data_IF_795198702851
#
_entry.id   IF_795198702851
#
_cell.length_a   1.000
_cell.length_b   1.000
_cell.length_c   1.000
_cell.angle_alpha   90.00
_cell.angle_beta   90.00
_cell.angle_gamma   90.00
#
_symmetry.space_group_name_H-M   'P 1'
#
loop_
_entity.id
_entity.type
_entity.pdbx_description
1 polymer ?
#
# COMPACT_ATOMS: atom_id res chain seq x y z
N UNK A 1 -9.16 10.67 15.88
CA UNK A 1 -8.65 11.07 14.41
C UNK A 1 -9.36 9.91 13.24
N UNK A 2 -9.51 10.57 12.35
CA UNK A 2 -10.22 10.04 11.33
C UNK A 2 -9.41 9.46 9.68
N UNK A 3 -9.26 8.88 9.24
CA UNK A 3 -8.70 8.16 7.88
C UNK A 3 -9.92 8.06 7.45
N UNK A 4 -10.24 8.58 6.32
CA UNK A 4 -11.69 8.37 4.81
C UNK A 4 -10.40 7.82 3.51
N UNK A 5 -10.23 6.31 3.64
CA UNK A 5 -10.13 5.62 2.75
C UNK A 5 -10.86 5.11 1.85
N UNK A 6 -12.28 5.45 1.41
CA UNK A 6 -12.86 5.43 0.41
C UNK A 6 -12.38 5.87 -0.87
N UNK A 7 -13.03 4.54 -1.88
CA UNK A 7 -12.24 5.38 -3.30
C UNK A 7 -10.89 5.14 -3.07
N UNK A 8 -10.03 4.72 -2.34
CA UNK A 8 -8.24 4.66 -2.46
C UNK A 8 -8.05 3.24 -3.76
N UNK A 9 -7.91 3.86 -4.70
CA UNK A 9 -7.71 2.67 -5.73
C UNK A 9 -6.11 1.73 -5.26
N UNK A 10 -5.39 2.53 -4.26
CA UNK A 10 -4.00 1.99 -4.29
C UNK A 10 -3.28 3.12 -4.76
N UNK A 11 -1.76 2.52 -5.27
CA UNK A 11 -0.70 3.55 -6.00
C UNK A 11 0.73 2.85 -5.33
N UNK A 12 1.66 4.32 -5.06
CA UNK A 12 2.74 3.68 -3.81
C UNK A 12 2.43 3.36 -2.63
N UNK A 13 3.53 2.99 -2.17
CA UNK A 13 3.37 2.93 -0.70
C UNK A 13 4.03 3.95 0.48
N UNK A 14 4.78 4.98 -0.40
CA UNK A 14 5.42 5.70 0.26
C UNK A 14 4.80 6.67 1.07
N UNK A 15 3.26 6.86 0.02
CA UNK A 15 2.59 8.23 0.59
C UNK A 15 1.69 7.52 2.48
N UNK A 16 1.28 6.19 2.31
CA UNK A 16 1.23 5.53 3.20
C UNK A 16 1.72 5.10 4.45
N UNK A 17 3.03 5.05 4.28
CA UNK A 17 4.22 5.06 5.18
C UNK A 17 4.45 6.12 6.03
N UNK A 18 4.18 7.32 5.31
CA UNK A 18 4.99 8.53 5.52
C UNK A 18 3.16 9.09 6.75
N UNK A 19 2.12 9.11 6.41
CA UNK A 19 0.80 9.01 7.05
C UNK A 19 1.27 8.23 8.46
N UNK A 20 2.01 6.99 8.17
CA UNK A 20 1.94 5.65 9.67
C UNK A 20 3.19 6.44 10.35
N UNK A 21 3.90 7.03 9.92
CA UNK A 21 5.60 7.94 10.70
C UNK A 21 4.98 8.86 11.54
N UNK A 22 4.13 10.16 10.45
CA UNK A 22 3.43 11.45 11.44
C UNK A 22 2.65 10.68 12.17
N UNK A 23 1.87 9.56 12.36
CA UNK A 23 0.88 9.27 13.29
C UNK A 23 1.95 8.20 14.79
N UNK A 24 2.91 7.85 14.32
CA UNK A 24 3.45 7.09 15.48
C UNK A 24 5.10 6.92 15.21
N UNK A 25 5.65 7.52 14.56
CA UNK A 25 7.16 7.46 14.41
C UNK A 25 7.75 6.63 13.94
N UNK A 26 8.54 7.34 12.39
CA UNK A 26 9.41 6.27 11.94
C UNK A 26 9.92 4.83 12.14
N UNK A 27 10.17 5.04 13.79
CA UNK A 27 10.84 3.90 14.36
C UNK A 27 9.86 3.13 14.85
N UNK A 28 8.77 3.09 14.86
CA UNK A 28 7.19 2.33 15.11
C UNK A 28 7.10 1.44 14.01
N UNK A 29 7.48 1.81 12.68
CA UNK A 29 6.84 0.86 11.31
C UNK A 29 7.23 -0.15 10.98
N UNK A 30 8.72 -0.59 11.30
CA UNK A 30 9.00 -2.08 11.40
C UNK A 30 8.36 -3.08 12.69
N UNK A 31 7.56 -2.51 13.46
CA UNK A 31 6.29 -3.01 14.68
C UNK A 31 4.94 -3.44 14.29
N UNK A 32 5.10 -2.62 12.70
CA UNK A 32 3.94 -3.06 12.46
C UNK A 32 3.55 -3.71 10.96
N UNK A 33 4.61 -4.33 10.37
CA UNK A 33 4.89 -5.10 9.40
C UNK A 33 4.20 -6.97 9.71
N UNK A 34 3.74 -7.10 10.83
CA UNK A 34 3.90 -8.48 10.82
C UNK A 34 2.57 -8.94 9.82
N UNK A 35 1.67 -8.23 9.51
CA UNK A 35 0.72 -8.59 8.28
C UNK A 35 1.38 -8.43 7.19
N UNK A 36 2.56 -7.72 6.99
CA UNK A 36 3.04 -7.78 5.44
C UNK A 36 3.49 -9.02 5.15
N UNK A 37 3.32 -8.64 3.86
CA UNK A 37 5.13 -10.42 2.90
C UNK A 37 6.23 -9.99 3.67
N UNK A 38 6.98 -11.14 3.70
CA UNK A 38 7.92 -11.55 4.26
C UNK A 38 8.95 -11.84 3.07
N UNK A 39 8.40 -11.84 1.85
CA UNK A 39 9.50 -11.74 0.65
C UNK A 39 8.51 -11.68 -0.59
N UNK A 40 9.28 -11.55 -1.59
CA UNK A 40 8.03 -11.42 -2.96
C UNK A 40 9.08 -12.19 -3.65
N UNK A 41 8.35 -13.33 -5.05
CA UNK A 41 8.98 -13.96 -5.83
C UNK A 41 8.58 -13.45 -7.20
N UNK A 42 9.77 -13.14 -8.03
CA UNK A 42 9.63 -12.41 -8.91
C UNK A 42 9.95 -13.52 -10.45
N UNK A 43 9.10 -12.96 -11.45
CA UNK A 43 9.10 -13.68 -12.86
C UNK A 43 10.47 -12.93 -13.03
N UNK A 44 11.68 -13.94 -13.78
CA UNK A 44 12.72 -13.29 -14.42
C UNK A 44 12.67 -13.38 -15.99
N UNK A 45 12.16 -12.16 -16.64
CA UNK A 45 12.17 -12.16 -17.64
C UNK A 45 12.62 -10.87 -18.59
N UNK A 46 13.20 -10.99 -19.52
CA UNK A 46 13.16 -9.60 -20.44
C UNK A 46 12.47 -8.43 -20.48
N UNK A 47 10.86 -9.03 -20.32
CA UNK A 47 9.67 -7.63 -20.32
C UNK A 47 9.62 -7.12 -18.86
N UNK A 48 10.13 -8.10 -17.68
CA UNK A 48 9.95 -7.78 -16.49
C UNK A 48 11.40 -6.69 -16.18
N UNK A 49 12.03 -6.81 -16.87
CA UNK A 49 13.23 -6.26 -16.43
C UNK A 49 13.58 -4.62 -17.45
N UNK A 50 12.69 -4.85 -18.47
CA UNK A 50 12.80 -3.33 -19.01
C UNK A 50 11.04 -2.76 -18.63
N UNK A 51 10.18 -3.24 -18.61
CA UNK A 51 9.27 -2.74 -17.55
C UNK A 51 9.55 -1.70 -16.43
N UNK A 52 10.16 -2.71 -15.58
CA UNK A 52 10.84 -2.24 -14.49
C UNK A 52 11.97 -0.97 -14.36
N UNK A 53 13.23 -1.01 -15.62
CA UNK A 53 14.19 -0.05 -16.09
C UNK A 53 13.42 1.24 -16.49
N UNK A 54 11.98 0.78 -17.10
CA UNK A 54 11.74 1.93 -18.30
C UNK A 54 10.70 2.79 -16.61
N UNK A 55 10.17 2.17 -15.74
CA UNK A 55 9.75 3.01 -14.30
C UNK A 55 10.73 3.73 -13.37
N UNK A 56 12.19 2.86 -13.81
CA UNK A 56 12.86 3.86 -12.59
C UNK A 56 13.04 5.49 -12.51
N UNK A 57 12.93 6.06 -13.95
CA UNK A 57 12.63 7.59 -14.25
C UNK A 57 12.06 7.76 -13.65
N UNK A 58 10.63 7.82 -13.39
CA UNK A 58 9.44 7.88 -12.24
C UNK A 58 9.41 7.99 -11.10
N UNK A 59 10.11 6.55 -10.87
CA UNK A 59 10.33 6.27 -9.13
C UNK A 59 11.62 7.48 -9.14
N UNK A 60 12.09 7.54 -9.52
CA UNK A 60 13.59 8.90 -9.22
C UNK A 60 12.91 9.66 -9.39
N UNK A 61 12.10 10.72 -9.77
CA UNK A 61 11.47 11.58 -9.94
C UNK A 61 10.30 11.76 -8.64
N UNK A 62 9.53 10.85 -8.40
CA UNK A 62 8.36 10.72 -7.50
C UNK A 62 8.13 9.94 -6.31
N UNK A 63 9.51 9.39 -5.70
CA UNK A 63 9.47 8.86 -4.55
C UNK A 63 10.75 8.35 -4.77
N UNK A 64 11.90 9.38 -4.51
CA UNK A 64 12.91 8.95 -4.19
C UNK A 64 13.89 8.03 -3.59
N UNK A 65 13.10 8.44 -2.16
CA UNK A 65 13.43 7.52 -1.10
C UNK A 65 13.17 5.77 -1.33
N UNK A 66 12.00 5.81 -2.40
CA UNK A 66 12.36 3.94 -2.64
C UNK A 66 13.24 3.47 -3.72
N UNK A 67 14.39 4.35 -4.20
CA UNK A 67 15.19 4.02 -5.37
C UNK A 67 16.05 2.98 -5.52
N UNK A 68 16.65 3.38 -4.06
CA UNK A 68 17.57 2.24 -3.41
C UNK A 68 17.30 0.71 -3.23
N UNK A 69 15.88 0.83 -3.04
CA UNK A 69 15.44 -0.71 -2.98
C UNK A 69 15.10 -1.50 -4.62
N UNK A 70 14.66 0.12 -5.26
CA UNK A 70 14.14 -0.35 -6.61
C UNK A 70 15.46 -1.07 -7.18
N UNK A 71 16.38 -0.22 -6.98
CA UNK A 71 17.99 -1.05 -7.93
C UNK A 71 18.31 -1.94 -7.08
N UNK A 72 18.69 -2.20 -5.97
CA UNK A 72 18.40 -3.81 -5.61
C UNK A 72 17.54 -4.93 -6.26
N UNK A 73 16.44 -4.43 -6.00
CA UNK A 73 15.79 -5.44 -7.02
C UNK A 73 16.08 -5.95 -8.48
N UNK A 74 16.28 -4.82 -9.45
CA UNK A 74 16.36 -4.81 -10.54
C UNK A 74 17.55 -5.42 -10.69
N UNK A 75 19.39 -5.27 -9.71
CA UNK A 75 19.73 -6.26 -9.62
C UNK A 75 20.51 -7.09 -9.53
N UNK A 76 19.56 -7.76 -8.54
CA UNK A 76 18.73 -9.27 -8.27
C UNK A 76 18.35 -9.90 -9.54
N UNK A 77 17.02 -9.35 -10.26
CA UNK A 77 16.57 -9.57 -10.92
C UNK A 77 18.07 -9.82 -12.39
N UNK A 78 18.47 -9.10 -12.92
CA UNK A 78 19.23 -9.44 -13.55
C UNK A 78 20.85 -10.16 -13.41
N UNK A 79 20.86 -10.61 -12.35
CA UNK A 79 21.88 -11.72 -11.80
C UNK A 79 21.42 -13.09 -11.63
N UNK A 80 19.90 -12.96 -11.20
CA UNK A 80 19.17 -14.20 -11.52
C UNK A 80 18.90 -14.17 -13.32
N UNK A 81 18.73 -13.77 -14.03
CA UNK A 81 18.73 -13.77 -15.44
C UNK A 81 19.76 -14.59 -16.16
N UNK A 82 21.03 -13.91 -15.47
CA UNK A 82 22.89 -14.70 -16.32
C UNK A 82 22.66 -15.93 -15.91
N UNK A 83 21.96 -16.20 -14.71
CA UNK A 83 22.05 -17.65 -13.70
C UNK A 83 21.16 -18.52 -14.21
N UNK A 84 19.87 -18.02 -15.52
CA UNK A 84 19.49 -18.67 -15.89
C UNK A 84 18.20 -19.37 -15.30
N UNK A 85 18.29 -18.40 -13.75
CA UNK A 85 16.81 -18.82 -12.62
C UNK A 85 15.38 -18.14 -13.38
N UNK A 86 14.36 -18.95 -13.13
CA UNK A 86 13.24 -18.71 -13.40
C UNK A 86 12.26 -17.75 -12.90
N UNK A 87 12.72 -17.47 -11.23
CA UNK A 87 12.24 -16.93 -10.52
C UNK A 87 13.24 -15.99 -9.16
N UNK A 88 13.51 -14.91 -9.20
CA UNK A 88 14.11 -14.14 -8.11
C UNK A 88 13.36 -14.07 -6.57
N UNK A 89 13.58 -13.94 -5.82
CA UNK A 89 13.09 -14.49 -4.44
C UNK A 89 14.02 -13.16 -3.74
N UNK A 90 13.37 -11.69 -3.77
CA UNK A 90 13.59 -10.62 -3.19
C UNK A 90 13.26 -10.68 -1.78
N UNK A 91 14.09 -10.16 -0.84
CA UNK A 91 13.90 -10.08 0.92
C UNK A 91 13.15 -9.15 0.89
N UNK A 92 11.95 -9.18 1.07
CA UNK A 92 11.49 -8.02 1.80
C UNK A 92 11.32 -7.61 3.11
N UNK A 93 11.34 -5.99 3.52
CA UNK A 93 11.84 -6.05 5.23
C UNK A 93 10.91 -7.29 6.05
N UNK A 94 11.32 -7.79 7.00
CA UNK A 94 10.96 -8.83 7.73
C UNK A 94 10.26 -7.70 8.69
N UNK A 95 9.13 -7.84 9.69
CA UNK A 95 8.89 -7.46 11.14
C UNK A 95 9.97 -7.67 11.69
N UNK A 96 11.13 -6.22 11.88
CA UNK A 96 11.74 -6.13 12.98
C UNK A 96 11.65 -5.99 14.29
N UNK A 97 12.31 -6.49 15.31
CA UNK A 97 12.08 -5.66 16.69
C UNK A 97 12.18 -4.18 16.56
N UNK A 98 11.06 -3.49 15.81
CA UNK A 98 10.58 -2.25 16.15
C UNK A 98 10.37 -1.94 17.27
N UNK A 99 10.31 -0.43 17.69
CA UNK A 99 9.93 0.04 18.67
C UNK A 99 8.08 0.25 18.59
N UNK A 100 7.64 -0.58 19.89
CA UNK A 100 6.04 -0.61 19.70
C UNK A 100 5.97 1.58 19.68
N UNK A 101 4.48 1.16 18.85
CA UNK A 101 4.04 2.37 19.33
C UNK A 101 3.77 3.08 20.50
N UNK A 102 4.44 4.06 20.85
CA UNK A 102 4.38 4.44 22.28
C UNK A 102 3.16 6.14 22.62
N UNK A 103 2.81 6.49 21.14
CA UNK A 103 2.16 7.77 21.37
C UNK A 103 1.67 7.93 20.12
N UNK A 104 0.57 9.07 20.02
CA UNK A 104 -0.48 8.82 18.71
C UNK A 104 -1.82 8.97 19.37
N UNK A 105 -2.76 9.67 18.26
CA UNK A 105 -4.37 9.18 19.11
C UNK A 105 -4.82 8.25 19.55
N UNK A 106 -5.08 8.58 20.71
CA UNK A 106 -5.77 7.44 21.43
C UNK A 106 -7.14 6.45 20.35
N UNK A 107 -7.55 7.45 20.06
CA UNK A 107 -8.64 6.34 18.71
C UNK A 107 -8.35 6.82 17.20
N UNK A 108 -8.13 5.75 16.61
CA UNK A 108 -8.00 6.00 14.86
C UNK A 108 -9.47 5.13 14.36
N UNK A 109 -10.20 6.28 13.32
CA UNK A 109 -11.59 5.68 12.81
C UNK A 109 -11.06 5.57 11.60
N UNK A 110 -10.72 4.56 10.67
CA UNK A 110 -10.52 3.73 9.35
C UNK A 110 -11.69 3.70 8.80
N UNK A 111 -12.22 4.68 7.43
CA UNK A 111 -13.36 4.37 6.81
C UNK A 111 -12.91 3.65 5.75
N UNK A 112 -13.50 2.38 5.42
CA UNK A 112 -13.11 1.95 4.09
C UNK A 112 -14.45 1.60 2.85
N UNK A 113 -14.21 1.38 1.73
CA UNK A 113 -15.33 0.53 1.18
C UNK A 113 -14.13 -0.10 -0.05
N UNK A 114 -15.01 -0.96 -0.93
CA UNK A 114 -14.60 -1.89 -1.84
C UNK A 114 -13.29 -1.23 -2.49
N UNK A 115 -13.42 0.15 -2.77
CA UNK A 115 -12.46 0.96 -3.52
C UNK A 115 -10.94 0.56 -2.83
N UNK A 116 -11.24 0.12 -1.68
CA UNK A 116 -9.80 0.06 -1.14
C UNK A 116 -8.72 -1.14 -1.66
N UNK A 117 -7.91 -1.10 -2.41
CA UNK A 117 -7.18 -2.19 -3.15
C UNK A 117 -5.45 -1.72 -3.42
N UNK A 118 -4.99 -2.48 -3.09
CA UNK A 118 -3.50 -2.70 -3.67
C UNK A 118 -2.61 -1.90 -2.77
N UNK A 119 -2.18 -1.12 -2.57
CA UNK A 119 -1.46 -0.10 -1.50
C UNK A 119 -2.56 0.59 -0.88
N UNK A 120 -3.33 0.68 -0.79
CA UNK A 120 -4.58 0.94 0.29
C UNK A 120 -4.23 -0.41 1.59
N UNK A 121 -4.41 -1.89 0.70
CA UNK A 121 -4.18 -3.02 1.49
C UNK A 121 -2.92 -3.03 2.13
N UNK A 122 -1.79 -2.78 1.69
CA UNK A 122 -0.66 -2.47 2.65
C UNK A 122 -0.71 -1.39 3.37
N UNK A 123 -1.42 -0.57 3.36
CA UNK A 123 -1.65 0.56 4.58
C UNK A 123 -2.43 0.04 5.23
N UNK A 124 -3.54 -0.30 5.22
CA UNK A 124 -4.65 -1.13 5.84
C UNK A 124 -3.87 -2.26 6.75
N UNK A 125 -2.87 -3.38 5.96
CA UNK A 125 -2.43 -3.89 6.58
C UNK A 125 -1.12 -3.99 8.04
N UNK A 126 -0.94 -2.41 7.91
CA UNK A 126 0.25 -1.84 9.17
C UNK A 126 -0.58 -1.37 9.52
N UNK A 127 -2.02 -0.53 9.55
CA UNK A 127 -2.46 0.65 10.28
C UNK A 127 -2.87 -0.72 11.09
N UNK A 128 -3.93 -1.05 10.80
CA UNK A 128 -4.67 -2.61 12.02
C UNK A 128 -3.65 -2.93 12.56
N UNK A 129 -2.35 -3.24 12.93
CA UNK A 129 -1.35 -3.24 14.07
C UNK A 129 -1.30 -2.23 14.76
N UNK A 130 -1.32 -1.22 14.36
CA UNK A 130 -1.25 0.05 15.53
C UNK A 130 -2.27 0.19 16.70
N UNK A 131 -1.97 0.81 17.99
CA UNK A 131 -3.15 0.92 19.03
C UNK A 131 -4.44 1.74 18.55
N UNK A 132 -5.62 1.51 19.05
CA UNK A 132 -6.23 2.29 18.99
C UNK A 132 -6.94 2.41 17.98
N UNK A 133 -7.10 1.60 16.45
CA UNK A 133 -7.27 1.56 15.35
C UNK A 133 -8.51 0.31 15.14
N UNK A 134 -9.63 1.16 14.18
CA UNK A 134 -11.15 0.60 14.27
C UNK A 134 -11.34 0.67 12.76
N UNK A 135 -11.35 -0.16 12.20
CA UNK A 135 -11.76 -0.62 10.51
C UNK A 135 -13.78 -0.14 10.85
N UNK A 136 -14.59 1.13 10.03
CA UNK A 136 -15.63 1.09 9.90
C UNK A 136 -16.32 1.57 8.44
N UNK A 137 -17.47 1.22 7.98
CA UNK A 137 -17.64 1.49 6.35
C UNK A 137 -17.89 0.30 5.84
N UNK A 138 -17.15 0.10 4.62
CA UNK A 138 -17.76 -1.27 3.66
C UNK A 138 -16.22 -1.78 3.83
N UNK A 139 -16.63 -3.35 3.78
CA UNK A 139 -15.60 -4.23 3.50
C UNK A 139 -14.51 -3.41 2.19
N UNK A 140 -13.27 -3.56 2.58
CA UNK A 140 -12.18 -3.21 1.28
C UNK A 140 -12.48 -3.83 -0.20
N UNK A 141 -11.93 -3.52 -0.93
CA UNK A 141 -11.79 -4.32 -1.59
C UNK A 141 -10.75 -5.94 -1.37
N UNK A 142 -10.34 -6.75 -2.54
CA UNK A 142 -9.63 -7.94 -2.16
C UNK A 142 -8.54 -7.77 -3.25
N UNK A 143 -7.48 -7.90 -3.33
CA UNK A 143 -5.92 -8.34 -4.14
C UNK A 143 -6.08 -9.67 -4.20
N UNK A 144 -5.17 -10.10 -4.91
CA UNK A 144 -4.41 -11.62 -5.49
C UNK A 144 -3.38 -11.33 -5.08
N UNK A 145 -2.48 -12.33 -4.69
CA UNK A 145 -1.13 -12.25 -4.04
C UNK A 145 -0.02 -12.17 -5.11
N UNK A 146 -0.77 -12.18 -6.60
CA UNK A 146 0.19 -11.87 -7.71
C UNK A 146 -0.01 -10.30 -8.04
N UNK A 147 1.08 -9.44 -7.84
CA UNK A 147 1.19 -8.09 -7.82
C UNK A 147 2.15 -7.83 -8.61
N UNK A 148 1.98 -6.51 -9.23
CA UNK A 148 3.05 -5.52 -10.10
C UNK A 148 2.84 -6.39 -11.46
N UNK A 149 2.21 -5.26 -12.36
CA UNK A 149 1.70 -6.08 -13.53
C UNK A 149 2.67 -5.10 -14.86
N UNK A 150 2.83 -6.21 -15.77
CA UNK A 150 3.41 -5.42 -17.04
C UNK A 150 2.28 -5.27 -17.95
N UNK A 151 2.04 -3.94 -18.79
CA UNK A 151 1.50 -4.30 -19.23
C UNK A 151 1.99 -4.49 -21.03
N UNK A 152 1.49 -5.54 -22.05
CA UNK A 152 1.57 -5.86 -22.86
C UNK A 152 1.32 -5.97 -24.43
N UNK A 153 1.51 -4.89 -24.80
CA UNK A 153 0.73 -5.04 -26.09
C UNK A 153 0.54 -5.80 -26.89
N UNK A 154 -0.90 -6.60 -27.80
CA UNK A 154 -0.49 -7.91 -28.53
C UNK A 154 -0.16 -7.50 -29.83
N UNK A 155 0.26 -8.60 -30.21
CA UNK A 155 1.28 -7.93 -31.82
C UNK A 155 0.15 -7.95 -32.99
N UNK A 156 -1.51 -8.08 -32.36
CA UNK A 156 -2.35 -7.40 -33.14
C UNK A 156 -2.97 -6.48 -33.22
N UNK A 157 -2.29 -5.73 -31.88
CA UNK A 157 -2.52 -4.40 -31.42
C UNK A 157 -4.03 -4.21 -31.17
N UNK A 158 -4.49 -4.76 -30.98
CA UNK A 158 -6.23 -5.39 -30.68
C UNK A 158 -6.67 -4.96 -29.42
N UNK A 159 -5.63 -5.58 -28.21
CA UNK A 159 -5.82 -5.99 -26.95
C UNK A 159 -4.47 -5.34 -26.16
N UNK A 160 -4.25 -5.44 -24.62
CA UNK A 160 -3.17 -5.21 -24.00
C UNK A 160 -3.67 -6.40 -23.12
N UNK A 161 -2.30 -7.56 -22.60
CA UNK A 161 -1.91 -8.79 -22.09
C UNK A 161 -1.74 -7.84 -20.47
N UNK A 162 -2.27 -8.31 -19.20
CA UNK A 162 -1.90 -7.75 -18.22
C UNK A 162 -1.46 -9.19 -17.40
N UNK A 163 0.13 -8.96 -17.36
CA UNK A 163 0.74 -9.99 -16.67
C UNK A 163 1.23 -9.89 -15.15
N UNK A 164 1.32 -10.56 -14.38
CA UNK A 164 1.46 -10.58 -13.21
C UNK A 164 2.93 -10.76 -12.93
N UNK A 165 4.27 -10.03 -12.61
CA UNK A 165 5.31 -10.14 -12.53
C UNK A 165 5.98 -10.55 -10.66
N UNK A 166 5.15 -10.08 -10.57
CA UNK A 166 5.38 -10.61 -8.79
C UNK A 166 4.26 -11.57 -8.11
N UNK A 167 4.98 -12.17 -7.32
CA UNK A 167 4.03 -13.37 -6.17
C UNK A 167 4.24 -12.52 -4.57
N UNK A 168 3.70 -12.24 -4.05
CA UNK A 168 3.94 -12.05 -2.12
C UNK A 168 3.85 -13.36 -1.79
N UNK A 169 4.72 -13.90 -0.63
CA UNK A 169 5.05 -14.43 0.57
C UNK A 169 5.15 -14.31 1.67
N UNK A 170 4.50 -14.67 2.74
CA UNK A 170 3.98 -14.58 4.06
C UNK A 170 3.01 -13.64 4.39
N UNK A 171 2.59 -12.92 3.61
CA UNK A 171 1.56 -11.76 4.04
C UNK A 171 0.66 -13.05 4.74
N UNK A 172 0.12 -12.02 6.14
CA UNK A 172 -1.54 -12.95 6.75
C UNK A 172 -2.60 -12.64 6.06
N UNK A 173 -2.82 -11.50 5.17
CA UNK A 173 -3.91 -11.33 4.62
C UNK A 173 -4.13 -12.18 3.27
N UNK A 174 -4.68 -13.00 2.97
CA UNK A 174 -4.67 -14.21 1.69
C UNK A 174 -5.27 -13.72 0.96
N UNK A 175 -4.70 -14.28 -0.11
CA UNK A 175 -5.43 -14.24 -1.48
C UNK A 175 -7.09 -14.15 -1.49
N UNK A 176 -7.62 -12.87 -2.29
CA UNK A 176 -8.74 -12.25 -2.50
C UNK A 176 -9.65 -12.13 -1.27
N UNK A 177 -8.65 -11.80 0.10
CA UNK A 177 -9.28 -12.03 1.29
C UNK A 177 -9.71 -10.49 1.59
N UNK A 178 -10.68 -9.15 2.06
CA UNK A 178 -10.80 -7.99 2.35
C UNK A 178 -11.06 -8.29 3.86
N UNK A 179 -10.70 -6.94 4.08
CA UNK A 179 -11.07 -6.57 5.57
C UNK A 179 -12.28 -6.23 6.07
N UNK A 180 -12.76 -6.91 7.30
CA UNK A 180 -14.45 -6.55 7.33
C UNK A 180 -14.37 -5.60 8.21
N UNK A 181 -15.14 -4.12 8.20
CA UNK A 181 -15.20 -2.94 9.23
C UNK A 181 -16.21 -3.82 10.15
N UNK A 182 -15.31 -3.41 11.56
CA UNK A 182 -15.88 -3.76 12.86
C UNK A 182 -17.94 -3.26 13.24
N UNK A 183 -17.93 -1.83 12.35
CA UNK A 183 -19.22 -1.49 12.40
C UNK A 183 -19.54 -0.64 10.86
N UNK A 184 -20.72 -1.65 9.87
CA UNK A 184 -20.97 -0.52 8.51
C UNK A 184 -21.60 0.14 8.23
N UNK A 185 -21.20 1.07 7.92
CA UNK A 185 -21.85 2.09 7.23
C UNK A 185 -22.20 2.23 5.66
N UNK A 186 -23.71 2.22 5.60
CA UNK A 186 -24.19 2.22 4.43
C UNK A 186 -24.29 3.27 3.65
N UNK A 187 -24.69 4.19 4.26
CA UNK A 187 -24.79 5.61 3.76
C UNK A 187 -24.16 6.26 3.51
N UNK A 188 -23.19 6.39 2.40
CA UNK A 188 -22.00 7.46 1.98
C UNK A 188 -22.73 9.31 1.89
N UNK A 189 -23.79 9.08 1.72
CA UNK A 189 -23.82 10.23 1.43
C UNK A 189 -24.11 11.03 2.78
N UNK A 190 -24.68 10.57 3.92
CA UNK A 190 -24.75 10.77 5.17
C UNK A 190 -22.76 10.81 5.61
N UNK A 191 -22.44 9.94 5.35
CA UNK A 191 -21.02 10.15 5.79
C UNK A 191 -20.13 11.06 5.60
N UNK A 192 -20.68 11.34 4.25
CA UNK A 192 -20.04 12.50 3.76
C UNK A 192 -20.54 13.75 4.04
N UNK A 193 -21.99 14.45 4.55
CA UNK A 193 -22.62 15.14 5.42
C UNK A 193 -21.81 15.44 6.54
N UNK A 194 -21.86 14.44 7.47
CA UNK A 194 -20.54 14.19 8.61
C UNK A 194 -19.44 14.95 8.27
N UNK A 195 -18.50 14.23 7.65
CA UNK A 195 -17.72 14.81 7.40
C UNK A 195 -17.16 16.08 6.92
N UNK A 196 -18.27 16.77 6.51
CA UNK A 196 -17.73 18.36 5.92
C UNK A 196 -18.19 18.84 6.81
N UNK A 197 -19.67 18.18 8.02
CA UNK A 197 -19.51 19.26 9.31
C UNK A 197 -18.50 19.52 10.11
N UNK A 198 -18.19 18.27 10.21
CA UNK A 198 -16.89 18.25 11.25
C UNK A 198 -15.40 18.94 10.60
N UNK A 199 -15.28 19.17 9.50
CA UNK A 199 -14.25 19.64 8.85
C UNK A 199 -14.49 21.25 9.32
N UNK A 200 -15.60 21.35 8.48
CA UNK A 200 -15.92 23.29 8.97
C UNK A 200 -15.87 23.79 10.08
N UNK A 201 -16.00 22.33 10.87
CA UNK A 201 -15.44 22.94 12.61
C UNK A 201 -14.67 22.90 12.79
N UNK A 202 -13.27 22.29 12.24
CA UNK A 202 -12.01 22.45 12.81
C UNK A 202 -11.44 23.47 12.41
N UNK A 203 -12.01 23.69 10.56
CA UNK A 203 -11.57 25.14 10.40
C UNK A 203 -11.94 26.58 10.79
N UNK A 204 -11.36 27.03 11.78
CA UNK A 204 -11.86 28.21 12.02
C UNK A 204 -12.05 29.19 11.30
N UNK A 205 -12.92 30.26 11.17
CA UNK A 205 -12.71 31.59 10.29
C UNK A 205 -11.61 32.29 10.08
N UNK A 206 -11.36 32.62 8.91
CA UNK A 206 -9.97 33.25 8.49
C UNK A 206 -10.21 34.13 9.57
N UNK A 207 -9.23 34.45 10.43
CA UNK A 207 -9.24 35.43 11.25
C UNK A 207 -9.50 36.89 10.80
N UNK A 208 -10.76 37.63 10.87
CA UNK A 208 -10.67 39.31 10.78
C UNK A 208 -9.33 39.45 10.94
N UNK A 209 -8.44 40.65 10.23
CA UNK A 209 -7.49 41.42 10.23
C UNK A 209 -7.73 42.63 11.38
N UNK A 210 -7.16 43.01 12.50
CA UNK A 210 -6.92 44.47 13.05
C UNK A 210 -6.69 45.52 11.61
#
# INVERSE_FOLDING_TARGET
MVLDLRGNGGGAAAPGDAVLAAIWGEQALPALDRRRASASLWRVSDGAIENLQTRRTRIAARYPQELPGFDRLLAGLQAAQRQGQALYRDPLPAAAAGTPPHSGPARIVAITDGACISACLDFMDRLLEGPGVEQVGQPTGADTLYTEVESVPLPSGRATLLLPMQRLQGRQRGALQAYAPRVRLEDTAAVNAWLRREVAAVSLPAGTAP
#
